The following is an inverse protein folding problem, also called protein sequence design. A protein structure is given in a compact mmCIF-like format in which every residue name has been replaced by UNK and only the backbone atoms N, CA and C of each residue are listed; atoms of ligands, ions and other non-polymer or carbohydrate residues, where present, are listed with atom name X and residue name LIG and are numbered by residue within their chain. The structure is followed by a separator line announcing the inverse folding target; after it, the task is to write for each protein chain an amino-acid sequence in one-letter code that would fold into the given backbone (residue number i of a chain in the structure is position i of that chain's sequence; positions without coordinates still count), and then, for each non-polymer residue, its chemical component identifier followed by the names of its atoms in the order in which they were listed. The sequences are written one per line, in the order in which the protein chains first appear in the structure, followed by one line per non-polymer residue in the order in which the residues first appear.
data_IF_129868658866
#
_entry.id   IF_129868658866
#
_cell.length_a   1.000
_cell.length_b   1.000
_cell.length_c   1.000
_cell.angle_alpha   90.00
_cell.angle_beta   90.00
_cell.angle_gamma   90.00
#
_symmetry.space_group_name_H-M   'P 1'
#
loop_
_entity.id
_entity.type
_entity.pdbx_description
1 polymer ?
#
# COMPACT_ATOMS: atom_id res chain seq x y z
N UNK A 1 -0.49 23.32 36.73
CA UNK A 1 -1.27 22.15 36.08
C UNK A 1 -1.44 22.54 34.42
N UNK A 2 -0.22 21.84 33.62
CA UNK A 2 -0.41 21.56 32.53
C UNK A 2 -1.25 20.25 32.21
N UNK A 3 -2.49 20.55 31.32
CA UNK A 3 -3.19 19.60 31.15
C UNK A 3 -2.16 18.60 30.01
N UNK A 4 -2.21 17.59 29.85
CA UNK A 4 -1.46 16.78 28.85
C UNK A 4 -2.47 16.94 27.84
N UNK A 5 -1.78 17.03 26.57
CA UNK A 5 -2.27 16.99 25.61
C UNK A 5 -2.70 15.97 24.90
N UNK A 6 -4.14 15.63 24.56
CA UNK A 6 -4.41 14.02 24.22
C UNK A 6 -3.81 13.82 22.72
N UNK A 7 -2.63 13.34 22.71
CA UNK A 7 -2.27 12.68 21.56
C UNK A 7 -3.22 12.06 20.54
N UNK A 8 -3.50 13.06 19.44
CA UNK A 8 -4.73 12.26 18.56
C UNK A 8 -4.00 10.92 18.47
N UNK A 9 -4.38 9.88 18.40
CA UNK A 9 -4.16 8.60 17.67
C UNK A 9 -4.43 8.61 16.10
N UNK A 10 -3.19 9.17 15.66
CA UNK A 10 -3.53 9.81 14.17
C UNK A 10 -3.83 8.20 13.43
N UNK A 11 -4.85 8.11 12.92
CA UNK A 11 -5.48 6.62 12.24
C UNK A 11 -4.35 6.20 11.25
N UNK A 12 -3.74 5.26 11.11
CA UNK A 12 -2.43 4.90 10.59
C UNK A 12 -3.12 4.27 9.07
N UNK A 13 -4.43 3.52 8.80
CA UNK A 13 -4.86 3.93 7.91
C UNK A 13 -5.63 4.59 7.15
N UNK A 14 -5.73 5.79 7.37
CA UNK A 14 -5.64 7.14 6.74
C UNK A 14 -4.13 7.23 6.14
N UNK A 15 -3.33 7.63 6.85
CA UNK A 15 -2.13 7.59 6.30
C UNK A 15 -1.45 6.85 5.11
N UNK A 16 -1.67 5.58 5.14
CA UNK A 16 -1.08 4.56 3.91
C UNK A 16 -2.05 4.51 3.34
N UNK A 17 -3.39 4.88 3.53
CA UNK A 17 -4.56 5.55 2.12
C UNK A 17 -3.84 6.69 1.34
N UNK A 18 -3.79 7.69 2.02
CA UNK A 18 -3.09 8.72 1.81
C UNK A 18 -1.69 8.73 0.82
N UNK A 19 -0.83 7.93 1.51
CA UNK A 19 0.67 7.53 1.06
C UNK A 19 0.23 6.62 -0.24
N UNK A 20 -0.46 5.55 -0.44
CA UNK A 20 -1.04 5.30 -1.98
C UNK A 20 -1.34 5.77 -2.62
N UNK A 21 -2.45 7.00 -2.70
CA UNK A 21 -2.64 7.95 -3.37
C UNK A 21 -1.58 8.96 -4.18
N UNK A 22 -0.46 9.25 -2.87
CA UNK A 22 0.85 10.18 -2.95
C UNK A 22 1.67 9.25 -4.15
N UNK A 23 1.74 7.78 -4.47
CA UNK A 23 2.53 7.08 -4.97
C UNK A 23 1.88 6.98 -6.42
N UNK A 24 0.49 7.09 -6.55
CA UNK A 24 0.14 6.85 -7.70
C UNK A 24 -0.18 8.37 -8.29
N UNK A 25 -0.13 9.50 -8.00
CA UNK A 25 -0.07 10.70 -8.76
C UNK A 25 1.38 10.43 -8.94
N UNK A 26 2.29 10.25 -7.96
CA UNK A 26 4.09 10.94 -8.48
C UNK A 26 4.69 10.11 -9.14
N UNK A 27 4.71 8.83 -8.96
CA UNK A 27 5.13 7.39 -9.65
C UNK A 27 4.28 6.80 -10.38
N UNK A 28 3.14 6.66 -10.69
CA UNK A 28 1.89 5.91 -11.28
C UNK A 28 2.33 5.57 -12.63
N UNK A 29 3.24 6.25 -13.25
CA UNK A 29 3.57 5.80 -14.82
C UNK A 29 4.52 5.63 -15.11
N UNK A 30 5.87 5.32 -13.94
CA UNK A 30 7.07 4.76 -13.94
C UNK A 30 7.16 3.16 -14.00
N UNK A 31 7.47 2.58 -15.03
CA UNK A 31 7.62 1.22 -15.28
C UNK A 31 9.04 1.19 -14.43
N UNK A 32 8.67 0.47 -13.33
CA UNK A 32 9.81 -0.20 -12.40
C UNK A 32 9.91 -1.88 -11.92
N UNK A 33 11.16 -2.31 -11.58
CA UNK A 33 11.21 -3.82 -11.72
C UNK A 33 11.24 -4.55 -10.23
N UNK A 34 10.10 -5.40 -10.09
CA UNK A 34 9.49 -5.55 -8.88
C UNK A 34 9.99 -7.46 -8.75
N UNK A 35 10.82 -7.50 -7.43
CA UNK A 35 10.77 -8.47 -6.70
C UNK A 35 9.66 -9.26 -5.99
N UNK A 36 9.50 -10.40 -6.68
CA UNK A 36 8.31 -11.61 -6.66
C UNK A 36 8.77 -12.25 -6.03
N UNK A 37 7.50 -13.16 -5.88
CA UNK A 37 7.62 -15.03 -5.36
C UNK A 37 6.51 -15.71 -5.97
N UNK A 38 6.80 -16.54 -6.98
CA UNK A 38 6.30 -17.36 -8.00
C UNK A 38 6.19 -18.33 -7.30
N UNK A 39 4.93 -19.28 -7.03
CA UNK A 39 4.68 -20.63 -7.11
C UNK A 39 4.69 -21.65 -8.35
N UNK A 40 5.64 -22.72 -8.08
CA UNK A 40 6.27 -23.21 -9.08
C UNK A 40 6.34 -24.62 -9.07
N UNK A 41 5.34 -25.30 -9.60
CA UNK A 41 5.07 -26.85 -9.40
C UNK A 41 5.97 -27.59 -10.27
N UNK A 42 6.71 -28.46 -9.68
CA UNK A 42 7.91 -29.06 -10.34
C UNK A 42 7.29 -29.74 -11.39
N UNK A 43 8.08 -31.39 -12.02
CA UNK A 43 7.30 -32.38 -12.58
C UNK A 43 7.05 -32.96 -11.81
N UNK A 44 7.81 -33.34 -9.87
CA UNK A 44 6.90 -34.07 -8.99
C UNK A 44 5.32 -33.67 -8.51
N UNK A 45 5.00 -32.41 -8.83
CA UNK A 45 4.05 -31.60 -8.34
C UNK A 45 4.13 -31.20 -7.11
N UNK A 46 5.57 -30.84 -6.45
CA UNK A 46 5.80 -30.60 -5.51
C UNK A 46 5.51 -28.86 -5.70
N UNK A 47 5.26 -28.11 -4.75
CA UNK A 47 5.29 -26.61 -4.90
C UNK A 47 6.47 -25.57 -4.37
N UNK A 48 6.94 -25.46 -5.09
CA UNK A 48 8.72 -24.69 -4.98
C UNK A 48 8.08 -23.30 -5.00
N UNK A 49 9.42 -22.02 -4.64
CA UNK A 49 9.21 -20.72 -4.46
C UNK A 49 10.10 -20.38 -4.86
N UNK A 50 9.62 -19.60 -6.09
CA UNK A 50 11.27 -19.25 -7.03
C UNK A 50 11.30 -17.70 -7.13
N UNK A 51 12.40 -16.61 -6.62
CA UNK A 51 12.20 -14.92 -6.85
C UNK A 51 12.26 -15.07 -8.57
N UNK A 52 11.55 -14.37 -8.47
CA UNK A 52 11.69 -13.65 -9.89
C UNK A 52 11.52 -12.34 -9.81
N UNK A 53 11.65 -11.28 -11.15
CA UNK A 53 11.54 -10.19 -11.26
C UNK A 53 10.22 -9.61 -12.43
N UNK A 54 9.68 -9.15 -12.26
CA UNK A 54 8.19 -8.40 -12.56
C UNK A 54 8.64 -7.05 -13.24
N UNK A 55 8.64 -6.63 -14.37
CA UNK A 55 8.63 -5.41 -14.41
C UNK A 55 6.89 -4.67 -15.03
N UNK A 56 6.86 -3.60 -14.26
CA UNK A 56 5.24 -3.50 -14.22
C UNK A 56 5.20 -1.50 -13.95
N UNK A 57 4.32 -1.37 -14.70
CA UNK A 57 3.92 0.00 -13.99
C UNK A 57 3.19 0.15 -12.32
N UNK A 58 3.77 1.30 -11.86
CA UNK A 58 3.49 1.37 -10.52
C UNK A 58 2.17 1.58 -10.16
N UNK A 59 0.89 2.00 -11.16
CA UNK A 59 -0.41 2.31 -11.04
C UNK A 59 -1.15 0.40 -11.09
N UNK A 60 -0.25 -0.55 -12.48
CA UNK A 60 -1.05 -1.58 -12.21
C UNK A 60 -0.57 -2.60 -11.22
N UNK A 61 0.90 -2.15 -10.46
CA UNK A 61 1.55 -3.33 -9.33
C UNK A 61 0.57 -2.93 -8.26
N UNK A 62 0.30 -1.77 -7.99
CA UNK A 62 -0.63 -1.45 -6.76
C UNK A 62 -2.24 -1.33 -7.25
N UNK A 63 -2.69 -1.57 -8.13
CA UNK A 63 -3.63 -2.01 -8.73
C UNK A 63 -4.23 -3.99 -8.36
N UNK A 64 -2.87 -4.26 -8.89
CA UNK A 64 -3.43 -6.05 -9.14
C UNK A 64 -3.34 -6.18 -7.25
N UNK A 65 -2.33 -5.70 -7.11
CA UNK A 65 -2.08 -5.82 -5.48
C UNK A 65 -3.26 -5.79 -4.04
N UNK A 66 -4.03 -4.68 -4.82
CA UNK A 66 -5.20 -4.17 -3.62
C UNK A 66 -6.75 -5.09 -4.13
N UNK A 67 -6.57 -5.36 -5.28
CA UNK A 67 -7.54 -5.85 -6.00
C UNK A 67 -7.56 -7.68 -5.79
N UNK A 68 -6.27 -8.46 -5.47
CA UNK A 68 -5.84 -9.73 -5.45
C UNK A 68 -6.42 -9.62 -3.95
N UNK A 69 -6.04 -8.91 -3.09
CA UNK A 69 -6.36 -8.89 -1.24
C UNK A 69 -8.08 -8.31 -0.77
N UNK A 70 -8.77 -7.91 -1.97
CA UNK A 70 -9.86 -7.82 -1.77
C UNK A 70 -9.95 -5.84 -0.84
N UNK A 71 -9.04 -5.39 -1.16
CA UNK A 71 -8.52 -4.17 -0.21
C UNK A 71 -9.91 -2.76 -0.73
N UNK A 72 -10.61 -2.38 -0.07
CA UNK A 72 -10.73 -1.11 0.08
C UNK A 72 -10.55 0.00 0.83
N UNK A 73 -10.53 1.00 0.44
CA UNK A 73 -9.97 2.25 1.22
C UNK A 73 -10.87 2.94 2.05
N UNK A 74 -10.96 2.98 3.34
CA UNK A 74 -11.98 3.34 4.28
C UNK A 74 -11.90 5.09 4.80
N UNK A 75 -11.62 5.44 3.97
CA UNK A 75 -11.68 7.04 3.43
C UNK A 75 -12.40 7.04 2.05
N UNK A 76 -13.81 7.90 2.46
CA UNK A 76 -14.57 7.97 0.94
C UNK A 76 -14.10 8.61 -0.17
N UNK A 77 -13.25 10.05 0.63
CA UNK A 77 -12.59 10.63 -0.52
C UNK A 77 -11.06 10.01 -1.15
N UNK A 78 -10.25 9.19 -0.61
CA UNK A 78 -9.54 8.52 -1.07
C UNK A 78 -10.37 7.36 -1.99
N UNK A 79 -10.95 7.03 -1.66
CA UNK A 79 -11.49 5.70 -2.23
C UNK A 79 -12.44 6.20 -3.76
N UNK A 80 -12.64 7.72 -3.94
CA UNK A 80 -12.92 8.16 -5.19
C UNK A 80 -11.67 8.64 -5.44
N UNK A 81 -10.80 9.04 -5.12
CA UNK A 81 -9.97 9.37 -5.62
C UNK A 81 -9.14 8.35 -6.61
N UNK A 82 -8.89 7.00 -5.73
CA UNK A 82 -8.18 6.01 -6.48
C UNK A 82 -8.87 5.42 -7.46
N UNK A 83 -10.36 5.22 -7.78
CA UNK A 83 -10.76 4.84 -8.70
C UNK A 83 -10.63 5.67 -9.95
N UNK A 84 -10.96 6.97 -9.71
CA UNK A 84 -10.46 7.77 -10.82
C UNK A 84 -9.34 8.08 -11.33
N UNK A 85 -8.32 7.75 -10.33
CA UNK A 85 -6.44 7.46 -11.07
C UNK A 85 -6.74 6.34 -11.17
N UNK A 86 -6.98 5.11 -11.67
CA UNK A 86 -6.90 4.02 -11.91
C UNK A 86 -7.72 3.61 -13.55
N UNK A 87 -8.68 4.97 -13.71
CA UNK A 87 -9.83 5.10 -14.59
C UNK A 87 -9.06 5.53 -15.66
N UNK A 88 -8.16 6.56 -14.94
CA UNK A 88 -7.24 7.54 -16.08
C UNK A 88 -5.94 6.53 -16.59
N UNK A 89 -5.54 6.23 -15.53
CA UNK A 89 -4.09 5.21 -15.46
C UNK A 89 -5.04 4.03 -17.00
N UNK A 90 -5.72 3.44 -17.28
CA UNK A 90 -6.58 3.03 -18.14
C UNK A 90 -6.96 3.69 -19.72
N UNK A 91 -6.98 4.66 -19.59
CA UNK A 91 -7.91 5.45 -20.78
C UNK A 91 -6.52 6.35 -21.43
N UNK A 92 -5.40 6.66 -20.77
CA UNK A 92 -4.50 7.08 -21.73
C UNK A 92 -3.04 7.07 -21.28
N UNK A 93 -2.38 6.95 -22.15
CA UNK A 93 -0.99 6.60 -22.52
C UNK A 93 0.04 7.17 -21.93
N UNK A 94 -0.18 8.29 -21.56
CA UNK A 94 0.25 9.06 -20.23
C UNK A 94 -0.65 10.00 -19.05
N UNK A 95 -0.15 9.84 -18.17
CA UNK A 95 -0.70 10.51 -17.09
C UNK A 95 -0.48 11.59 -16.94
N UNK A 96 -1.19 12.83 -16.58
CA UNK A 96 -0.72 14.52 -16.20
C UNK A 96 -1.40 14.74 -15.47
N UNK A 97 -0.73 14.34 -14.17
CA UNK A 97 -1.35 14.95 -12.81
C UNK A 97 -1.88 16.84 -12.58
N UNK A 98 -1.38 17.48 -13.42
CA UNK A 98 -1.78 19.02 -13.19
C UNK A 98 -3.13 18.57 -14.62
N UNK A 99 -3.42 17.98 -15.56
CA UNK A 99 -4.94 17.85 -16.25
C UNK A 99 -6.09 17.13 -15.32
N UNK A 100 -5.31 16.33 -14.57
CA UNK A 100 -6.23 15.23 -13.94
C UNK A 100 -6.74 16.11 -12.98
N UNK A 101 -5.73 16.69 -11.67
CA UNK A 101 -6.44 18.05 -11.12
C UNK A 101 -7.51 18.63 -11.44
N UNK A 102 -7.63 19.12 -13.08
CA UNK A 102 -8.70 20.23 -13.53
C UNK A 102 -9.87 19.60 -13.63
N UNK A 103 -9.70 18.28 -13.66
CA UNK A 103 -10.63 16.96 -13.89
C UNK A 103 -11.57 16.92 -12.62
N UNK A 104 -11.09 17.46 -11.31
CA UNK A 104 -11.80 16.99 -10.04
C UNK A 104 -12.74 17.99 -9.44
N UNK A 105 -13.31 17.52 -8.57
CA UNK A 105 -14.44 18.40 -7.81
C UNK A 105 -13.31 19.07 -6.70
N UNK A 106 -13.95 20.28 -5.97
CA UNK A 106 -12.61 21.21 -5.98
C UNK A 106 -11.76 20.26 -4.33
N UNK A 107 -12.49 19.53 -3.69
CA UNK A 107 -12.17 18.98 -2.22
C UNK A 107 -10.96 17.53 -3.06
N UNK A 108 -11.31 17.35 -3.74
CA UNK A 108 -10.12 16.35 -4.08
C UNK A 108 -9.14 16.78 -5.05
N UNK A 109 -9.19 18.14 -6.01
CA UNK A 109 -8.33 18.77 -6.47
C UNK A 109 -7.25 19.45 -5.19
N UNK A 110 -7.73 20.08 -4.46
CA UNK A 110 -7.07 20.41 -2.76
C UNK A 110 -6.10 19.60 -2.42
N UNK A 111 -6.55 18.36 -2.09
CA UNK A 111 -5.94 17.13 -2.08
C UNK A 111 -4.86 16.83 -2.90
N UNK A 112 -4.78 16.77 -4.24
CA UNK A 112 -4.01 16.43 -5.18
C UNK A 112 -2.70 17.57 -5.41
N UNK A 113 -3.68 18.63 -5.55
CA UNK A 113 -2.40 19.59 -5.35
C UNK A 113 -1.54 19.48 -4.02
N UNK A 114 -1.85 19.58 -2.72
CA UNK A 114 -1.25 19.23 -1.54
C UNK A 114 -0.21 18.46 -2.09
N UNK A 115 -0.39 16.93 -2.54
CA UNK A 115 0.81 16.05 -2.67
C UNK A 115 1.55 16.18 -4.37
N UNK A 116 1.38 17.34 -5.27
CA UNK A 116 1.96 17.75 -6.01
C UNK A 116 3.02 18.90 -5.66
N UNK A 117 2.45 19.71 -4.99
CA UNK A 117 3.49 21.03 -4.32
C UNK A 117 4.26 19.95 -3.30
N UNK A 118 4.47 18.62 -2.35
CA UNK A 118 4.58 18.60 -1.29
C UNK A 118 6.36 18.34 -2.79
N UNK A 119 5.53 17.30 -3.26
CA UNK A 119 6.44 16.68 -4.12
C UNK A 119 7.66 17.08 -4.82
N UNK A 120 7.37 18.10 -5.36
CA UNK A 120 8.31 19.59 -6.20
C UNK A 120 9.15 20.31 -4.56
N UNK A 121 8.46 20.37 -3.43
CA UNK A 121 9.67 20.77 -2.43
C UNK A 121 10.29 19.72 -2.21
N UNK A 122 10.03 18.27 -2.23
CA UNK A 122 11.38 17.57 -1.79
C UNK A 122 12.54 17.39 -2.89
N UNK A 123 11.84 17.85 -4.13
CA UNK A 123 12.81 17.62 -5.65
C UNK A 123 13.45 18.97 -5.86
N UNK A 124 13.69 19.91 -4.93
CA UNK A 124 14.01 20.95 -4.75
C UNK A 124 15.06 20.79 -3.66
N UNK A 125 14.65 20.36 -2.57
CA UNK A 125 15.62 19.96 -1.75
C UNK A 125 16.85 18.81 -2.05
N UNK A 126 16.35 17.94 -2.47
CA UNK A 126 17.26 16.78 -3.36
C UNK A 126 17.95 17.57 -4.02
N UNK A 127 17.81 18.51 -5.13
CA UNK A 127 19.05 19.16 -5.44
C UNK A 127 19.77 19.56 -4.33
N UNK A 128 19.91 19.92 -3.36
CA UNK A 128 20.58 20.88 -2.43
C UNK A 128 21.35 19.43 -2.18
N UNK A 129 21.40 18.55 -1.61
CA UNK A 129 21.60 17.33 -0.81
C UNK A 129 22.96 16.19 -1.55
N UNK A 130 23.17 16.65 -2.93
CA UNK A 130 23.67 16.13 -3.76
C UNK A 130 25.48 15.39 -3.54
N UNK A 131 25.55 14.78 -2.40
CA UNK A 131 26.96 14.34 -2.53
C UNK A 131 26.10 12.43 -1.84
N UNK A 132 25.56 11.98 -1.67
CA UNK A 132 24.81 10.85 -1.29
C UNK A 132 24.53 9.77 -2.80
N UNK A 133 25.01 8.68 -2.33
CA UNK A 133 25.18 7.59 -3.59
C UNK A 133 23.82 7.39 -3.71
N UNK A 134 22.85 7.73 -4.43
CA UNK A 134 21.16 7.46 -4.54
C UNK A 134 21.37 6.19 -5.04
N UNK A 135 21.15 5.20 -4.27
CA UNK A 135 20.25 3.64 -4.66
C UNK A 135 19.49 4.24 -5.97
N UNK A 136 19.68 3.88 -7.21
CA UNK A 136 19.13 3.40 -8.43
C UNK A 136 17.19 4.07 -8.04
N UNK A 137 16.48 5.22 -9.19
CA UNK A 137 15.70 5.56 -8.72
C UNK A 137 14.65 4.55 -8.64
N UNK A 138 14.70 3.74 -10.00
CA UNK A 138 13.73 2.40 -9.73
C UNK A 138 13.24 1.50 -8.73
N UNK A 139 14.69 1.32 -7.88
CA UNK A 139 14.91 0.37 -6.61
C UNK A 139 13.98 1.41 -5.61
N UNK A 140 14.12 2.29 -5.61
CA UNK A 140 13.82 3.38 -4.66
C UNK A 140 12.36 3.43 -4.20
N UNK A 141 11.98 3.33 -5.86
CA UNK A 141 10.19 3.43 -6.03
C UNK A 141 9.45 2.03 -5.80
N UNK A 142 10.15 0.68 -6.31
CA UNK A 142 10.08 -0.08 -6.31
C UNK A 142 9.99 -0.75 -4.78
N UNK A 143 10.85 -0.12 -3.71
CA UNK A 143 10.97 -0.38 -2.76
C UNK A 143 9.56 0.19 -2.03
N UNK A 144 9.33 1.78 -2.04
CA UNK A 144 8.46 2.38 -1.77
C UNK A 144 7.17 1.72 -1.59
N UNK A 145 6.88 1.38 -2.67
CA UNK A 145 5.52 0.21 -3.32
C UNK A 145 5.27 -0.47 -2.31
N UNK A 146 6.27 -1.55 -2.31
CA UNK A 146 6.61 -2.69 -1.40
C UNK A 146 6.20 -2.30 -0.11
N UNK A 147 6.91 -1.88 0.30
CA UNK A 147 6.77 -1.51 1.51
C UNK A 147 5.41 -0.82 2.17
N UNK A 148 5.01 -0.03 1.38
CA UNK A 148 3.25 0.55 1.70
C UNK A 148 2.15 -0.55 1.56
N UNK A 149 2.41 -1.35 0.70
CA UNK A 149 1.62 -2.14 0.26
C UNK A 149 1.74 -3.41 1.45
N UNK A 150 2.47 -4.16 1.95
CA UNK A 150 3.00 -4.86 2.90
C UNK A 150 2.61 -4.21 4.36
N UNK A 151 2.71 -3.11 4.80
CA UNK A 151 2.30 -2.23 5.81
C UNK A 151 0.87 -1.86 5.84
N UNK A 152 0.33 -1.91 5.01
CA UNK A 152 -1.28 -1.99 4.76
C UNK A 152 -1.74 -3.31 4.99
N UNK A 153 -1.64 -4.29 4.49
CA UNK A 153 -1.62 -5.57 4.31
C UNK A 153 -1.67 -6.35 6.55
N UNK A 154 -0.27 -6.00 6.69
CA UNK A 154 -0.07 -5.88 8.24
C UNK A 154 -1.47 -5.10 9.13
N UNK A 155 -1.32 -4.05 8.46
CA UNK A 155 -2.65 -3.69 9.72
C UNK A 155 -3.80 -4.00 9.19
N UNK A 156 -4.30 -4.48 8.02
CA UNK A 156 -6.12 -4.75 8.05
C UNK A 156 -5.55 -6.53 8.03
N UNK A 157 -4.58 -6.97 8.29
CA UNK A 157 -4.85 -8.53 9.11
C UNK A 157 -4.63 -8.45 10.81
N UNK A 158 -3.94 -7.16 11.84
CA UNK A 158 -4.08 -7.48 12.91
C UNK A 158 -5.26 -6.53 12.92
N UNK A 159 -6.28 -6.00 12.36
CA UNK A 159 -7.45 -5.17 12.46
C UNK A 159 -8.59 -6.66 12.76
N UNK A 160 -8.56 -7.28 11.39
CA UNK A 160 -9.10 -8.51 11.59
C UNK A 160 -9.24 -9.59 12.56
N UNK A 161 -7.67 -9.71 13.06
CA UNK A 161 -7.61 -10.55 14.16
C UNK A 161 -8.17 -10.35 14.97
N UNK A 162 -8.12 -8.53 15.52
CA UNK A 162 -8.90 -7.96 16.92
C UNK A 162 -10.41 -8.10 16.30
N UNK A 163 -11.21 -8.23 15.92
CA UNK A 163 -12.43 -8.01 15.35
C UNK A 163 -12.80 -9.68 15.88
N UNK A 164 -11.78 -10.55 14.85
CA UNK A 164 -12.14 -12.12 15.48
C UNK A 164 -11.92 -12.74 16.87
N UNK A 165 -11.16 -12.03 17.51
CA UNK A 165 -10.61 -11.91 18.92
C UNK A 165 -11.61 -11.29 19.79
N UNK A 166 -12.31 -10.69 19.57
CA UNK A 166 -13.62 -9.97 20.46
C UNK A 166 -14.61 -10.93 19.96
N UNK A 167 -14.99 -11.13 18.99
CA UNK A 167 -16.23 -12.14 19.08
C UNK A 167 -15.92 -13.69 19.66
N UNK A 168 -14.69 -14.35 19.90
CA UNK A 168 -14.61 -14.91 20.85
C UNK A 168 -14.57 -14.91 21.99
N UNK A 169 -14.00 -13.43 23.07
CA UNK A 169 -14.26 -13.21 23.77
C UNK A 169 -15.63 -12.93 24.64
N UNK A 170 -16.64 -12.70 23.68
CA UNK A 170 -18.34 -12.56 24.00
C UNK A 170 -18.96 -13.99 24.10
N UNK A 171 -19.43 -14.12 25.37
CA UNK A 171 -19.38 -15.38 26.41
C UNK A 171 -20.72 -16.62 25.79
N UNK A 172 -20.57 -16.92 24.64
CA UNK A 172 -21.19 -17.99 23.79
C UNK A 172 -20.70 -19.33 23.82
N UNK A 173 -20.98 -19.57 24.20
CA UNK A 173 -20.96 -21.20 24.51
C UNK A 173 -20.60 -22.59 23.14
N UNK A 174 -20.52 -21.68 22.22
CA UNK A 174 -20.26 -22.03 20.73
C UNK A 174 -18.55 -21.34 20.69
N UNK A 175 -17.81 -21.70 21.23
CA UNK A 175 -16.18 -21.88 20.61
C UNK A 175 -16.27 -22.49 19.73
N UNK A 176 -15.88 -21.69 18.62
CA UNK A 176 -15.97 -22.47 17.03
C UNK A 176 -14.56 -22.12 16.75
N UNK A 177 -14.48 -23.82 16.44
CA UNK A 177 -13.18 -24.05 16.51
C UNK A 177 -12.30 -23.35 15.15
N UNK A 178 -13.07 -22.93 14.14
CA UNK A 178 -12.98 -22.25 12.75
C UNK A 178 -12.66 -21.23 13.14
N UNK A 179 -12.98 -20.73 13.87
CA UNK A 179 -12.36 -18.77 13.95
C UNK A 179 -11.11 -18.86 14.74
N UNK A 180 -10.58 -20.06 16.00
CA UNK A 180 -9.33 -19.97 15.53
C UNK A 180 -8.73 -20.40 14.91
N UNK A 181 -8.99 -21.50 14.12
CA UNK A 181 -7.73 -21.51 13.12
C UNK A 181 -7.64 -20.56 12.22
N UNK A 182 -8.97 -19.63 11.55
CA UNK A 182 -8.65 -18.23 10.99
C UNK A 182 -7.92 -17.41 11.54
N UNK A 183 -7.67 -17.80 12.87
CA UNK A 183 -7.18 -16.58 13.98
C UNK A 183 -5.19 -16.97 13.38
N UNK A 184 -5.17 -18.07 13.55
CA UNK A 184 -3.78 -18.80 13.47
C UNK A 184 -2.99 -18.62 12.30
N UNK A 185 -4.45 -18.77 11.29
CA UNK A 185 -3.91 -18.42 9.50
C UNK A 185 -3.46 -17.22 9.01
N UNK A 186 -4.06 -16.36 10.09
CA UNK A 186 -3.58 -14.81 10.02
C UNK A 186 -2.85 -14.31 10.55
N UNK A 187 -2.20 -15.21 11.85
CA UNK A 187 -0.93 -15.02 12.51
C UNK A 187 0.41 -15.64 11.63
N UNK A 188 -0.03 -16.74 10.90
CA UNK A 188 0.96 -17.32 9.81
C UNK A 188 1.09 -15.98 8.61
N UNK A 189 0.52 -15.56 7.94
CA UNK A 189 0.76 -14.42 7.18
C UNK A 189 1.38 -13.82 7.29
N UNK A 190 1.15 -12.91 8.63
CA UNK A 190 1.70 -11.85 9.47
C UNK A 190 3.22 -11.98 9.41
N UNK A 191 3.37 -13.29 9.90
CA UNK A 191 5.01 -13.53 9.82
C UNK A 191 5.39 -13.55 9.11
N UNK A 192 4.75 -14.42 7.71
CA UNK A 192 5.56 -14.11 6.65
C UNK A 192 5.48 -12.69 6.04
N UNK A 193 4.49 -12.11 5.82
CA UNK A 193 4.86 -10.05 5.58
C UNK A 193 5.76 -9.37 6.45
N UNK A 194 5.81 -10.03 7.44
CA UNK A 194 7.23 -9.26 8.35
C UNK A 194 8.49 -9.57 8.02
N UNK A 195 8.73 -11.28 7.77
CA UNK A 195 9.56 -11.77 6.97
C UNK A 195 10.28 -10.85 5.54
N UNK A 196 8.73 -10.56 5.06
CA UNK A 196 9.09 -9.85 3.58
C UNK A 196 9.57 -8.36 4.26
N UNK A 197 9.22 -7.54 4.91
CA UNK A 197 9.10 -6.21 5.12
C UNK A 197 11.09 -6.14 5.65
N UNK A 198 11.47 -6.67 6.58
CA UNK A 198 12.80 -6.88 7.52
C UNK A 198 13.82 -7.37 5.87
N UNK A 199 13.35 -8.11 4.92
CA UNK A 199 14.42 -7.99 3.42
C UNK A 199 14.16 -6.68 2.90
N UNK A 200 13.42 -6.46 2.69
CA UNK A 200 13.27 -5.15 1.79
C UNK A 200 13.92 -3.39 2.57
N UNK A 201 14.58 -3.46 4.22
CA UNK A 201 15.40 -2.81 4.48
C UNK A 201 16.93 -3.56 4.43
#
# INVERSE_FOLDING_TARGET
RVTPKTVEKTNQNFKLEKKIIEILIVYGNEEVSFDEIKMVKDENGDITYSPTVVKSFVHEKIFLDLHSDEVEFANEEFKVLYKKLIDEFQKKQSFDPKVFMNSLPQNLSELVTSVIIEDEIYQLHDWRSKNVIVKGKDRSISQLVTETILTLRTLLINKKVQELSKLTNDNDKNFNKDTLEEIVNYYQLKSLLSKKLNRVI
#
